data_IF_354120325568
#
_entry.id   IF_354120325568
#
_cell.length_a   1.000
_cell.length_b   1.000
_cell.length_c   1.000
_cell.angle_alpha   90.00
_cell.angle_beta   90.00
_cell.angle_gamma   90.00
#
_symmetry.space_group_name_H-M   'P 1'
#
loop_
_entity.id
_entity.type
_entity.pdbx_description
1 polymer ?
#
# COMPACT_ATOMS: atom_id res chain seq x y z
N UNK A 1 21.59 5.46 -51.60
CA UNK A 1 20.65 4.29 -51.56
C UNK A 1 21.39 3.40 -50.45
N UNK A 2 22.06 3.08 -51.04
CA UNK A 2 22.90 1.95 -50.19
C UNK A 2 23.16 2.19 -48.44
N UNK A 3 24.08 3.19 -48.60
CA UNK A 3 24.48 3.51 -47.08
C UNK A 3 23.22 3.68 -46.32
N UNK A 4 22.06 4.44 -46.51
CA UNK A 4 21.39 4.58 -45.63
C UNK A 4 20.55 3.60 -44.80
N UNK A 5 20.39 2.63 -45.89
CA UNK A 5 19.37 1.60 -45.60
C UNK A 5 21.07 0.36 -44.71
N UNK A 6 22.02 0.33 -44.98
CA UNK A 6 23.00 0.01 -43.85
C UNK A 6 23.29 0.41 -42.15
N UNK A 7 22.93 1.64 -42.64
CA UNK A 7 22.60 2.52 -41.19
C UNK A 7 21.49 2.47 -40.38
N UNK A 8 20.58 2.02 -41.17
CA UNK A 8 19.20 1.79 -40.46
C UNK A 8 18.97 0.88 -40.06
N UNK A 9 19.95 -0.83 -40.72
CA UNK A 9 20.17 -1.51 -40.51
C UNK A 9 20.73 -1.59 -38.95
N UNK A 10 22.01 -1.12 -38.89
CA UNK A 10 22.83 -0.71 -38.01
C UNK A 10 22.31 -0.43 -36.81
N UNK A 11 21.32 0.47 -37.04
CA UNK A 11 20.52 1.13 -35.69
C UNK A 11 19.65 0.18 -35.42
N UNK A 12 19.06 -0.30 -35.86
CA UNK A 12 17.65 -1.43 -35.29
C UNK A 12 18.06 -2.30 -34.56
N UNK A 13 19.98 -3.04 -35.14
CA UNK A 13 20.13 -4.01 -34.38
C UNK A 13 20.85 -3.74 -33.00
N UNK A 14 21.57 -2.55 -33.41
CA UNK A 14 21.88 -2.19 -31.86
C UNK A 14 21.51 -1.73 -30.87
N UNK A 15 19.72 -1.16 -31.07
CA UNK A 15 18.70 -1.32 -30.72
C UNK A 15 18.33 -2.54 -30.05
N UNK A 16 18.18 -3.45 -31.11
CA UNK A 16 17.56 -4.96 -30.41
C UNK A 16 18.63 -4.99 -29.61
N UNK A 17 20.07 -5.01 -29.69
CA UNK A 17 21.13 -5.40 -28.46
C UNK A 17 20.82 -4.75 -27.75
N UNK A 18 20.80 -3.15 -27.34
CA UNK A 18 20.33 -2.96 -26.36
C UNK A 18 19.15 -2.95 -25.23
N UNK A 19 17.96 -3.48 -26.00
CA UNK A 19 16.71 -4.29 -25.46
C UNK A 19 16.72 -5.61 -24.99
N UNK A 20 17.81 -6.30 -26.20
CA UNK A 20 18.02 -7.53 -25.28
C UNK A 20 18.85 -7.25 -23.80
N UNK A 21 19.77 -7.04 -23.88
CA UNK A 21 20.62 -6.21 -22.65
C UNK A 21 19.50 -5.88 -21.74
N UNK A 22 18.95 -4.75 -21.65
CA UNK A 22 18.03 -4.63 -20.68
C UNK A 22 17.34 -5.53 -20.29
N UNK A 23 16.50 -6.29 -21.11
CA UNK A 23 15.57 -7.31 -20.52
C UNK A 23 16.14 -8.39 -19.79
N UNK A 24 17.79 -8.68 -19.91
CA UNK A 24 18.37 -9.69 -19.31
C UNK A 24 18.93 -9.33 -17.97
N UNK A 25 19.01 -7.57 -17.61
CA UNK A 25 19.68 -7.52 -16.61
C UNK A 25 18.68 -6.46 -16.21
N UNK A 26 17.71 -5.93 -16.32
CA UNK A 26 16.61 -5.04 -15.25
C UNK A 26 15.74 -6.17 -14.74
N UNK A 27 15.97 -6.04 -13.30
CA UNK A 27 15.45 -6.85 -12.14
C UNK A 27 13.85 -6.55 -12.26
N UNK A 28 13.40 -5.95 -12.78
CA UNK A 28 12.14 -6.07 -12.89
C UNK A 28 11.03 -6.41 -13.50
N UNK A 29 11.95 -6.64 -14.94
CA UNK A 29 11.76 -7.36 -16.30
C UNK A 29 11.64 -9.07 -15.85
N UNK A 30 12.67 -9.52 -15.06
CA UNK A 30 12.80 -10.33 -13.81
C UNK A 30 11.68 -10.75 -13.70
N UNK A 31 11.25 -10.13 -12.24
CA UNK A 31 10.29 -10.07 -11.35
C UNK A 31 8.74 -10.29 -11.86
N UNK A 32 9.02 -9.49 -13.32
CA UNK A 32 7.55 -9.48 -13.70
C UNK A 32 7.13 -10.66 -15.05
N UNK A 33 8.20 -11.53 -15.12
CA UNK A 33 8.28 -12.78 -15.73
C UNK A 33 8.16 -14.08 -14.50
N UNK A 34 8.19 -13.91 -13.52
CA UNK A 34 8.18 -14.70 -12.45
C UNK A 34 6.90 -15.07 -12.15
N UNK A 35 6.29 -16.68 -11.79
CA UNK A 35 5.45 -17.44 -11.13
C UNK A 35 4.50 -16.03 -10.29
N UNK A 36 3.69 -15.90 -9.84
CA UNK A 36 2.84 -15.47 -8.40
C UNK A 36 3.47 -15.84 -7.64
N UNK A 37 3.58 -16.33 -6.61
CA UNK A 37 3.92 -17.21 -5.29
C UNK A 37 2.33 -17.96 -5.25
N UNK A 38 1.94 -18.94 -4.82
CA UNK A 38 0.67 -19.67 -4.34
C UNK A 38 -0.52 -18.93 -3.45
N UNK A 39 0.21 -18.08 -2.22
CA UNK A 39 -0.78 -17.21 -1.46
C UNK A 39 -0.77 -15.91 -2.17
N UNK A 40 -0.62 -15.57 -3.02
CA UNK A 40 -1.27 -14.21 -4.15
C UNK A 40 -2.54 -15.31 -5.18
N UNK A 41 -1.62 -16.52 -5.96
CA UNK A 41 -2.75 -16.80 -6.85
C UNK A 41 -4.27 -17.12 -5.67
N UNK A 42 -3.74 -18.12 -4.15
CA UNK A 42 -5.09 -18.30 -3.89
C UNK A 42 -5.74 -17.35 -2.71
N UNK A 43 -5.21 -15.79 -2.50
CA UNK A 43 -5.69 -14.56 -2.84
C UNK A 43 -6.70 -14.39 -3.57
N UNK A 44 -5.93 -14.10 -4.94
CA UNK A 44 -6.82 -13.48 -5.85
C UNK A 44 -8.52 -14.55 -6.21
N UNK A 45 -7.94 -16.01 -6.19
CA UNK A 45 -8.63 -17.16 -6.46
C UNK A 45 -10.07 -16.69 -5.75
N UNK A 46 -10.12 -16.29 -3.88
CA UNK A 46 -10.94 -16.18 -3.17
C UNK A 46 -11.83 -14.78 -3.52
N UNK A 47 -11.10 -13.82 -3.77
CA UNK A 47 -11.19 -12.62 -3.82
C UNK A 47 -12.43 -12.54 -5.17
N UNK A 48 -11.84 -13.19 -5.68
CA UNK A 48 -12.77 -13.00 -7.54
C UNK A 48 -13.92 -14.22 -7.12
N UNK A 49 -14.15 -15.43 -6.08
CA UNK A 49 -14.94 -16.26 -6.13
C UNK A 49 -16.40 -15.32 -5.03
N UNK A 50 -15.64 -15.03 -4.40
CA UNK A 50 -16.30 -14.35 -3.08
C UNK A 50 -17.04 -12.80 -2.93
N UNK A 51 -15.87 -11.87 -3.92
CA UNK A 51 -16.48 -10.14 -3.77
C UNK A 51 -17.14 -10.58 -4.70
N UNK A 52 -18.16 -9.24 -4.68
CA UNK A 52 -18.28 -8.46 -5.89
C UNK A 52 -17.05 -7.44 -6.36
N UNK A 53 -17.02 -6.98 -7.89
CA UNK A 53 -16.10 -5.84 -8.26
C UNK A 53 -16.50 -4.60 -7.29
N UNK A 54 -17.79 -4.20 -7.10
CA UNK A 54 -17.99 -3.20 -6.10
C UNK A 54 -17.39 -3.10 -4.71
N UNK A 55 -16.80 -4.40 -4.22
CA UNK A 55 -16.42 -4.50 -2.67
C UNK A 55 -15.62 -3.77 -2.38
N UNK A 56 -15.22 -3.06 -1.44
CA UNK A 56 -14.19 -1.90 -1.35
C UNK A 56 -13.17 -2.87 -0.33
N UNK A 57 -12.26 -2.75 -0.50
CA UNK A 57 -10.88 -3.31 0.24
C UNK A 57 -10.29 -2.06 1.07
N UNK A 58 -10.23 -2.44 2.94
CA UNK A 58 -8.72 -1.57 3.59
C UNK A 58 -7.96 -2.76 3.82
N UNK A 59 -6.60 -1.43 3.77
CA UNK A 59 -5.48 -2.21 3.91
C UNK A 59 -4.09 -0.78 4.11
N UNK A 60 -3.10 -1.10 4.00
CA UNK A 60 -2.15 0.04 3.70
C UNK A 60 -1.93 0.16 2.35
N UNK A 61 -0.93 0.93 2.32
CA UNK A 61 -0.70 1.69 0.70
C UNK A 61 -0.27 0.90 -0.41
N UNK A 62 0.53 0.04 -0.18
CA UNK A 62 1.19 -0.95 -0.86
C UNK A 62 0.42 -2.08 -0.91
N UNK A 63 0.18 -2.47 0.46
CA UNK A 63 -1.24 -3.59 -0.17
C UNK A 63 -2.19 -3.58 -0.60
N UNK A 64 -3.01 -2.62 -0.57
CA UNK A 64 -3.89 -1.86 -1.29
C UNK A 64 -3.92 -2.27 -2.75
N UNK A 65 -2.32 -1.33 -3.41
CA UNK A 65 -1.55 -1.43 -4.64
C UNK A 65 -1.40 -2.37 -5.04
N UNK A 66 -1.54 -3.29 -4.17
CA UNK A 66 -0.68 -4.85 -4.98
C UNK A 66 -2.12 -5.73 -5.21
N UNK A 67 -2.86 -5.65 -4.18
CA UNK A 67 -4.27 -6.15 -3.87
C UNK A 67 -5.35 -5.57 -5.50
N UNK A 68 -5.29 -4.62 -5.17
CA UNK A 68 -6.10 -3.94 -6.44
C UNK A 68 -5.59 -4.09 -7.76
N UNK A 69 -3.89 -3.81 -8.10
CA UNK A 69 -3.32 -4.47 -9.68
C UNK A 69 -3.72 -6.27 -9.66
N UNK A 70 -3.56 -7.05 -8.62
CA UNK A 70 -4.36 -8.46 -8.57
C UNK A 70 -5.32 -8.85 -8.65
N UNK A 71 -6.59 -8.06 -8.26
CA UNK A 71 -8.03 -8.90 -8.48
C UNK A 71 -8.76 -7.53 -8.69
N UNK A 72 -7.97 -6.33 -9.54
CA UNK A 72 -9.46 -5.12 -10.11
C UNK A 72 -10.24 -4.91 -8.62
N UNK A 73 -10.02 -5.36 -7.49
CA UNK A 73 -11.15 -4.64 -6.55
C UNK A 73 -11.02 -3.33 -6.04
N UNK A 74 -12.12 -2.46 -5.51
CA UNK A 74 -11.66 -1.10 -5.01
C UNK A 74 -10.90 -1.53 -3.65
N UNK A 75 -9.87 -0.17 -3.38
CA UNK A 75 -9.78 0.10 -2.29
C UNK A 75 -9.83 1.40 -1.93
N UNK A 76 -9.45 1.12 -0.47
CA UNK A 76 -10.11 2.39 0.20
C UNK A 76 -8.61 3.81 -0.27
N UNK A 77 -7.87 3.63 -0.39
CA UNK A 77 -6.39 3.97 -0.82
C UNK A 77 -5.41 3.46 -1.39
N UNK A 78 -4.66 3.91 -2.61
CA UNK A 78 -3.30 2.89 -2.73
C UNK A 78 -2.35 3.96 -2.75
N UNK A 79 -1.20 3.85 -3.52
CA UNK A 79 -0.12 4.66 -3.65
C UNK A 79 -0.28 5.74 -4.22
N UNK A 80 -0.09 6.51 -3.99
CA UNK A 80 0.13 8.48 -4.09
C UNK A 80 -0.24 8.97 -5.47
N UNK A 81 1.21 8.06 -6.33
CA UNK A 81 1.08 8.30 -7.67
C UNK A 81 0.49 7.62 -8.33
N UNK A 82 -0.02 7.04 -8.27
CA UNK A 82 -1.54 6.06 -8.98
C UNK A 82 -2.89 6.46 -8.55
N UNK A 83 -3.04 7.40 -7.37
CA UNK A 83 -4.79 7.96 -7.31
C UNK A 83 -4.98 8.72 -8.37
N UNK A 84 -6.31 9.12 -8.65
CA UNK A 84 -6.25 10.16 -9.45
C UNK A 84 -6.44 11.33 -8.41
N UNK A 85 -5.80 12.11 -9.64
CA UNK A 85 -5.48 13.56 -9.34
C UNK A 85 -6.37 14.63 -8.43
N UNK A 86 -7.66 14.30 -8.64
CA UNK A 86 -9.10 14.56 -8.19
C UNK A 86 -8.72 13.96 -6.45
N UNK A 87 -8.57 13.12 -6.06
CA UNK A 87 -8.96 12.93 -4.80
C UNK A 87 -8.16 13.77 -3.76
N UNK A 88 -8.64 14.48 -3.03
CA UNK A 88 -8.29 14.84 -1.79
C UNK A 88 -7.23 13.60 -0.89
N UNK A 89 -6.49 13.33 -1.26
CA UNK A 89 -5.53 12.34 -1.19
C UNK A 89 -4.80 12.23 0.64
N UNK A 90 -4.40 13.56 1.25
CA UNK A 90 -3.85 13.77 2.23
C UNK A 90 -5.58 13.60 3.47
N UNK A 91 -6.49 14.22 3.21
CA UNK A 91 -7.98 13.80 3.95
C UNK A 91 -8.04 12.44 4.00
N UNK A 92 -7.58 11.49 2.75
CA UNK A 92 -7.86 10.56 2.60
C UNK A 92 -7.10 9.28 3.50
N UNK A 93 -5.69 9.20 3.24
CA UNK A 93 -4.58 9.31 4.24
C UNK A 93 -4.76 8.97 5.60
N UNK A 94 -5.08 10.51 6.28
CA UNK A 94 -5.54 10.46 7.57
C UNK A 94 -6.40 9.56 8.15
N UNK A 95 -7.90 9.63 7.07
CA UNK A 95 -8.99 8.93 7.95
C UNK A 95 -8.54 7.16 7.41
N UNK A 96 -8.28 6.54 6.37
CA UNK A 96 -7.74 5.35 6.56
C UNK A 96 -6.56 5.07 7.96
N UNK A 97 -5.98 5.89 8.13
CA UNK A 97 -4.63 6.00 9.95
C UNK A 97 -5.78 6.11 10.66
N UNK A 98 -6.63 6.44 10.79
CA UNK A 98 -7.76 6.62 11.99
C UNK A 98 -8.75 5.54 11.63
N UNK A 99 -9.18 4.90 10.49
CA UNK A 99 -9.67 3.26 10.31
C UNK A 99 -8.68 2.47 11.18
N UNK A 100 -7.67 2.13 11.06
CA UNK A 100 -6.51 1.42 11.21
C UNK A 100 -5.95 1.46 12.70
N UNK A 101 -5.64 2.40 13.11
CA UNK A 101 -4.64 3.04 14.25
C UNK A 101 -5.46 4.11 15.10
N UNK A 102 -6.56 4.55 14.98
CA UNK A 102 -6.96 5.26 16.04
C UNK A 102 -7.98 4.48 16.90
N UNK A 103 -7.73 5.11 17.84
CA UNK A 103 -8.49 4.74 19.50
C UNK A 103 -10.17 4.90 19.48
N UNK A 104 -10.37 5.68 18.54
CA UNK A 104 -12.52 6.13 18.79
C UNK A 104 -13.15 5.02 17.99
N UNK A 105 -13.75 4.75 18.88
CA UNK A 105 -14.77 3.43 17.79
C UNK A 105 -15.50 4.06 17.23
N UNK A 106 -16.00 5.61 17.88
CA UNK A 106 -17.28 5.47 16.53
C UNK A 106 -16.72 6.33 15.24
N UNK A 107 -15.96 6.87 15.74
CA UNK A 107 -15.14 7.48 14.41
C UNK A 107 -14.93 6.38 13.22
N UNK A 108 -13.71 5.11 13.87
CA UNK A 108 -13.64 4.02 13.31
C UNK A 108 -14.64 3.34 12.33
N UNK A 109 -15.77 3.43 12.81
CA UNK A 109 -17.12 2.91 12.40
C UNK A 109 -17.55 4.11 11.07
N UNK A 110 -17.99 5.18 11.69
CA UNK A 110 -18.07 6.08 10.47
C UNK A 110 -17.07 6.22 9.29
N UNK A 111 -16.13 6.17 9.54
CA UNK A 111 -15.34 5.76 7.90
C UNK A 111 -15.05 4.60 7.53
N UNK A 112 -15.26 3.45 8.36
CA UNK A 112 -15.73 2.36 7.55
C UNK A 112 -16.85 2.39 6.70
N UNK A 113 -18.15 3.18 7.24
CA UNK A 113 -18.93 3.24 6.39
C UNK A 113 -19.38 4.17 5.36
N UNK A 114 -18.25 5.46 5.96
CA UNK A 114 -18.27 6.43 4.58
C UNK A 114 -17.22 5.98 3.15
N UNK A 115 -16.64 4.79 3.53
CA UNK A 115 -15.82 4.82 2.56
C UNK A 115 -16.32 3.34 1.82
N UNK A 116 -18.01 2.79 2.67
CA UNK A 116 -18.26 1.52 2.39
C UNK A 116 -17.20 0.21 2.42
N UNK A 117 -16.40 0.23 3.17
CA UNK A 117 -15.18 -0.86 3.60
C UNK A 117 -16.28 -2.36 3.55
N UNK A 118 -15.59 -3.23 2.98
CA UNK A 118 -16.56 -4.50 2.58
C UNK A 118 -15.72 -5.62 3.78
N UNK A 119 -14.44 -5.36 3.18
CA UNK A 119 -13.19 -6.36 3.70
C UNK A 119 -11.65 -5.76 4.51
N UNK A 120 -10.82 -6.01 4.81
CA UNK A 120 -9.32 -5.60 5.34
C UNK A 120 -8.71 -7.01 4.71
N UNK A 121 -7.64 -6.79 3.73
CA UNK A 121 -6.71 -7.36 3.80
C UNK A 121 -5.84 -7.44 4.15
N UNK A 122 -4.85 -8.20 4.89
CA UNK A 122 -3.83 -8.56 5.35
C UNK A 122 -2.92 -9.39 5.15
N UNK A 123 -1.78 -9.08 4.78
CA UNK A 123 -0.68 -10.33 4.53
C UNK A 123 0.64 -10.55 5.25
N UNK A 124 1.66 -11.03 5.69
CA UNK A 124 2.88 -10.60 6.37
C UNK A 124 3.93 -9.82 6.04
N UNK A 125 3.61 -8.95 4.67
CA UNK A 125 4.55 -7.63 4.10
C UNK A 125 3.96 -6.77 4.48
N UNK A 126 2.46 -6.23 5.64
CA UNK A 126 1.78 -5.31 6.08
C UNK A 126 3.09 -4.35 6.99
N UNK A 127 4.02 -4.60 7.97
CA UNK A 127 4.69 -3.35 8.78
C UNK A 127 5.85 -3.38 7.39
N UNK A 128 6.10 -4.51 6.50
CA UNK A 128 7.71 -3.97 5.65
C UNK A 128 7.15 -3.61 4.50
N UNK A 129 6.07 -3.11 4.26
CA UNK A 129 5.10 -2.43 3.58
C UNK A 129 5.26 -0.58 3.51
N UNK A 130 5.24 -0.46 5.19
CA UNK A 130 5.39 0.47 5.45
C UNK A 130 6.70 1.30 5.71
N UNK A 131 7.77 0.55 6.20
CA UNK A 131 9.05 1.14 7.13
C UNK A 131 9.45 -0.33 6.86
N UNK A 132 10.79 -0.28 7.08
CA UNK A 132 12.23 -0.86 7.52
C UNK A 132 12.40 -0.76 8.63
N UNK A 133 12.61 -1.88 9.07
CA UNK A 133 13.40 -2.27 10.73
C UNK A 133 14.57 -2.88 10.73
N UNK A 134 15.33 -2.03 11.38
CA UNK A 134 16.67 -2.35 12.13
C UNK A 134 17.00 -2.61 13.57
N UNK A 135 17.40 -3.30 13.91
CA UNK A 135 17.51 -3.93 15.16
C UNK A 135 16.34 -3.27 16.32
N UNK A 136 15.76 -3.37 16.04
CA UNK A 136 13.97 -3.23 16.45
C UNK A 136 13.76 -1.55 16.43
N UNK A 137 14.62 -1.06 15.57
CA UNK A 137 14.60 0.64 15.17
C UNK A 137 13.61 1.00 14.27
N UNK A 138 12.71 1.51 13.29
CA UNK A 138 12.78 2.05 11.94
C UNK A 138 13.88 2.68 11.78
N UNK A 139 14.71 2.47 10.43
CA UNK A 139 15.81 2.68 9.99
C UNK A 139 15.36 3.56 8.82
N UNK A 140 14.32 3.48 8.36
CA UNK A 140 13.58 3.96 6.66
C UNK A 140 12.19 3.75 6.61
N UNK A 141 11.56 4.52 5.84
CA UNK A 141 10.11 4.59 5.62
C UNK A 141 9.66 4.18 4.03
N UNK A 142 8.94 3.14 3.34
CA UNK A 142 8.84 2.98 2.60
C UNK A 142 7.56 3.30 1.84
N UNK A 143 6.42 3.43 2.35
CA UNK A 143 5.49 4.24 1.94
C UNK A 143 4.23 4.16 3.19
N UNK A 144 4.15 4.57 4.44
CA UNK A 144 3.62 4.24 5.19
C UNK A 144 2.21 6.18 4.91
N UNK A 145 1.43 5.99 5.78
CA UNK A 145 0.34 7.03 5.89
C UNK A 145 0.96 8.67 6.40
N UNK A 146 0.66 9.54 5.09
CA UNK A 146 1.64 10.89 5.60
C UNK A 146 0.84 11.86 4.63
N UNK A 147 0.60 12.92 5.68
CA UNK A 147 -0.04 14.23 5.51
C UNK A 147 0.95 15.55 5.10
N UNK A 148 0.62 16.43 4.57
CA UNK A 148 1.14 17.75 5.03
C UNK A 148 0.97 18.54 6.41
N UNK A 149 2.11 18.99 6.91
CA UNK A 149 1.87 19.45 8.46
C UNK A 149 0.59 20.75 8.34
N UNK A 150 -0.41 20.40 9.28
CA UNK A 150 -1.48 21.40 9.24
C UNK A 150 -1.76 21.60 10.78
N UNK A 151 -2.16 22.27 11.30
CA UNK A 151 -3.14 22.53 13.00
C UNK A 151 -4.14 21.35 12.29
N UNK A 152 -5.41 21.29 11.45
CA UNK A 152 -6.00 20.62 11.47
C UNK A 152 -5.36 19.01 11.62
N UNK A 153 -4.63 18.48 10.70
CA UNK A 153 -3.91 17.01 10.42
C UNK A 153 -3.93 16.83 11.93
N UNK A 154 -2.96 17.55 12.50
CA UNK A 154 -2.71 17.74 14.12
C UNK A 154 -3.03 17.45 15.01
N UNK A 155 -4.28 18.15 15.30
CA UNK A 155 -5.71 17.89 15.77
C UNK A 155 -6.46 16.97 15.92
N UNK A 156 -6.34 16.60 14.25
CA UNK A 156 -7.31 15.00 14.22
C UNK A 156 -6.55 13.99 14.53
N UNK A 157 -5.05 13.96 14.04
CA UNK A 157 -4.59 12.70 14.95
C UNK A 157 -4.54 12.61 15.79
N UNK A 158 -4.16 14.10 16.87
CA UNK A 158 -4.18 14.11 18.94
C UNK A 158 -5.38 13.38 19.04
N UNK A 159 -6.42 14.26 18.65
CA UNK A 159 -7.98 13.51 18.97
C UNK A 159 -8.73 12.28 18.87
N UNK A 160 -8.30 11.61 17.99
CA UNK A 160 -8.04 10.11 17.39
C UNK A 160 -6.93 9.16 18.12
N UNK A 161 -6.42 9.60 18.92
CA UNK A 161 -5.26 8.67 19.09
C UNK A 161 -3.72 8.33 18.19
N UNK A 162 -4.23 8.77 16.45
CA UNK A 162 -3.51 8.09 16.07
C UNK A 162 -1.85 8.38 16.30
N UNK A 163 -0.92 8.20 16.58
CA UNK A 163 0.22 8.42 16.54
C UNK A 163 0.97 8.54 15.40
N UNK A 164 1.63 9.72 15.72
CA UNK A 164 2.69 10.56 14.33
C UNK A 164 4.35 11.03 15.01
N UNK A 165 5.08 11.37 13.73
CA UNK A 165 6.30 11.95 14.21
C UNK A 165 6.04 13.52 13.28
N UNK A 166 6.49 14.79 13.38
CA UNK A 166 6.56 15.67 12.84
C UNK A 166 8.12 15.83 12.22
N UNK A 167 8.18 15.53 10.69
CA UNK A 167 9.70 15.68 10.11
C UNK A 167 9.12 16.72 8.89
N UNK A 168 10.49 17.13 8.46
CA UNK A 168 11.17 17.58 6.97
C UNK A 168 11.27 16.39 6.17
N UNK A 169 10.46 16.49 4.72
CA UNK A 169 10.58 15.16 3.90
C UNK A 169 9.79 14.86 2.94
N UNK A 170 9.53 14.03 1.82
CA UNK A 170 9.27 14.18 0.19
C UNK A 170 8.00 13.31 0.87
N UNK A 171 7.03 14.13 0.09
CA UNK A 171 5.41 13.30 0.27
C UNK A 171 5.01 12.50 -0.42
N UNK A 172 5.85 12.66 -1.56
CA UNK A 172 5.92 10.90 -2.48
C UNK A 172 7.33 10.56 -1.87
N UNK A 173 7.49 9.10 -0.70
CA UNK A 173 8.80 8.91 -0.82
C UNK A 173 9.40 8.04 -2.17
N UNK A 174 8.96 8.26 -3.35
CA UNK A 174 9.33 7.49 -4.72
C UNK A 174 10.07 8.77 -5.34
N UNK A 175 10.18 9.64 -4.74
CA UNK A 175 10.78 11.02 -4.89
C UNK A 175 11.75 11.48 -4.50
N UNK A 176 12.13 11.01 -3.81
CA UNK A 176 13.46 11.60 -3.11
C UNK A 176 14.81 11.93 -3.37
N UNK A 177 14.85 13.27 -3.57
CA UNK A 177 16.19 13.89 -4.14
C UNK A 177 16.95 14.94 -3.80
N UNK A 178 17.21 16.03 -3.95
CA UNK A 178 17.51 17.60 -3.97
C UNK A 178 16.54 18.40 -4.87
N UNK A 179 16.81 17.47 -5.74
CA UNK A 179 15.77 18.42 -7.30
C UNK A 179 14.26 18.48 -6.68
N UNK A 180 13.68 17.28 -5.58
CA UNK A 180 12.24 17.43 -5.00
C UNK A 180 12.04 18.06 -3.80
N UNK A 181 11.07 19.40 -4.16
CA UNK A 181 10.49 20.16 -2.76
C UNK A 181 10.14 19.41 -1.54
N UNK A 182 11.30 19.48 -0.51
CA UNK A 182 10.46 18.59 0.92
C UNK A 182 9.12 19.46 1.57
N UNK A 183 8.61 18.89 2.32
CA UNK A 183 7.72 19.30 3.11
C UNK A 183 7.62 19.41 4.64
N UNK A 184 6.87 20.25 5.15
CA UNK A 184 6.60 19.87 6.55
C UNK A 184 5.74 18.78 7.06
N UNK A 185 5.46 17.25 6.92
CA UNK A 185 5.14 16.42 7.50
C UNK A 185 4.33 15.52 8.53
N UNK A 186 3.43 15.40 8.86
CA UNK A 186 3.10 14.48 10.14
C UNK A 186 2.86 12.98 9.04
N UNK A 187 4.14 12.46 9.45
CA UNK A 187 4.36 10.63 9.42
C UNK A 187 3.52 9.84 10.29
N UNK A 188 2.80 9.31 10.02
CA UNK A 188 2.07 7.97 10.96
C UNK A 188 2.84 7.19 11.58
N UNK A 189 3.12 6.57 12.81
CA UNK A 189 4.04 5.90 13.37
C UNK A 189 3.67 4.75 14.26
N UNK A 190 2.19 3.80 13.30
CA UNK A 190 1.52 2.59 14.48
C UNK A 190 2.38 2.40 15.95
N UNK A 191 1.66 1.99 16.60
CA UNK A 191 2.17 0.94 17.53
C UNK A 191 1.12 -0.11 17.40
N UNK A 192 2.43 -0.93 16.65
CA UNK A 192 1.47 -2.45 16.17
C UNK A 192 1.57 -3.09 17.11
N UNK A 193 0.28 -4.02 17.17
CA UNK A 193 -0.50 -4.84 18.35
C UNK A 193 0.38 -6.09 18.23
N UNK A 194 0.38 -6.39 17.37
CA UNK A 194 1.49 -7.21 16.84
C UNK A 194 1.27 -8.23 15.16
N UNK A 195 2.40 -8.74 14.49
CA UNK A 195 2.52 -9.12 13.60
C UNK A 195 1.02 -9.18 13.00
N UNK A 196 0.30 -10.15 13.28
CA UNK A 196 -1.45 -11.07 12.81
C UNK A 196 -2.34 -10.06 12.85
N UNK A 197 -2.06 -9.11 13.20
CA UNK A 197 -3.17 -7.66 13.62
C UNK A 197 -2.53 -6.59 13.69
N UNK A 198 -1.74 -5.74 12.98
CA UNK A 198 -0.97 -4.77 13.21
C UNK A 198 -1.47 -3.28 13.93
N UNK A 199 -2.92 -3.44 13.11
CA UNK A 199 -3.92 -2.52 13.83
C UNK A 199 -4.02 -1.90 15.12
N UNK A 200 -5.17 -0.94 15.55
CA UNK A 200 -5.62 -0.68 16.73
C UNK A 200 -6.71 -1.40 17.16
N UNK A 201 -6.70 -1.89 18.50
CA UNK A 201 -7.75 -2.81 19.18
C UNK A 201 -9.14 -2.48 18.53
N UNK A 202 -9.60 -1.32 18.35
CA UNK A 202 -10.60 -0.39 17.88
C UNK A 202 -11.43 -1.05 17.12
N UNK A 203 -10.49 -1.62 16.45
CA UNK A 203 -11.01 -2.03 14.67
C UNK A 203 -11.61 -3.88 15.00
N UNK A 204 -10.74 -4.15 15.70
CA UNK A 204 -11.73 -5.90 15.62
C UNK A 204 -12.69 -6.13 15.93
N UNK A 205 -13.57 -5.19 16.83
CA UNK A 205 -14.86 -5.66 16.70
C UNK A 205 -15.83 -5.43 15.60
N UNK A 206 -15.30 -4.97 14.44
CA UNK A 206 -15.66 -4.65 13.19
C UNK A 206 -14.98 -5.73 12.09
N UNK A 207 -14.28 -6.95 12.80
CA UNK A 207 -13.79 -7.68 11.57
C UNK A 207 -13.72 -8.86 11.89
N UNK A 208 -14.86 -9.69 10.99
CA UNK A 208 -14.68 -10.97 11.24
C UNK A 208 -13.69 -12.05 9.89
N UNK A 209 -13.20 -12.86 10.45
CA UNK A 209 -12.00 -13.39 9.57
C UNK A 209 -12.87 -14.51 8.89
N UNK A 210 -12.77 -14.44 7.40
CA UNK A 210 -13.20 -15.27 6.45
C UNK A 210 -12.87 -16.26 5.81
N UNK A 211 -11.22 -15.60 5.63
CA UNK A 211 -10.05 -16.69 4.99
C UNK A 211 -8.85 -16.39 5.35
N UNK A 212 -7.90 -17.30 5.42
CA UNK A 212 -6.47 -17.44 6.12
C UNK A 212 -5.80 -18.31 4.72
N UNK A 213 -4.27 -17.85 4.42
CA UNK A 213 -4.12 -18.52 3.75
C UNK A 213 -2.55 -19.15 4.71
N UNK A 214 -2.35 -20.23 5.07
CA UNK A 214 -0.79 -20.09 6.29
C UNK A 214 -0.09 -21.39 5.89
N UNK A 215 1.00 -21.23 5.74
CA UNK A 215 2.59 -22.23 5.50
C UNK A 215 2.95 -22.37 6.59
N UNK A 216 3.28 -23.89 7.02
CA UNK A 216 3.73 -23.95 8.21
C UNK A 216 3.34 -23.55 9.52
N UNK A 217 2.16 -23.77 9.62
CA UNK A 217 1.39 -23.04 10.67
C UNK A 217 1.04 -21.62 10.54
N UNK A 218 2.40 -20.53 10.02
CA UNK A 218 2.40 -19.19 10.07
C UNK A 218 1.12 -18.40 8.58
N UNK A 219 0.57 -17.94 9.44
CA UNK A 219 -0.44 -16.98 8.31
C UNK A 219 0.70 -15.95 7.36
N UNK A 220 -0.05 -16.39 6.30
CA UNK A 220 0.51 -15.18 5.57
C UNK A 220 -0.24 -13.95 4.79
N UNK A 221 -1.63 -14.62 4.60
CA UNK A 221 -2.76 -13.80 4.21
C UNK A 221 -3.76 -13.83 4.81
N UNK A 222 -4.67 -12.68 4.80
CA UNK A 222 -5.84 -13.00 5.89
C UNK A 222 -6.76 -11.78 5.13
N UNK A 223 -8.25 -12.70 5.06
CA UNK A 223 -9.38 -11.99 4.72
C UNK A 223 -10.11 -11.70 6.18
N UNK A 224 -10.78 -10.20 6.26
CA UNK A 224 -11.75 -10.11 7.14
C UNK A 224 -12.70 -9.02 6.58
N UNK A 225 -14.28 -10.12 6.63
CA UNK A 225 -15.60 -9.43 6.27
C UNK A 225 -15.63 -7.78 7.52
N UNK A 226 -15.93 -6.91 7.31
CA UNK A 226 -16.30 -5.91 7.86
C UNK A 226 -17.54 -5.71 8.34
N UNK A 227 -18.15 -5.24 9.53
CA UNK A 227 -19.67 -5.59 9.99
C UNK A 227 -19.94 -4.54 10.72
N UNK A 228 -19.37 -3.33 9.88
CA UNK A 228 -19.35 -2.19 10.69
C UNK A 228 -20.83 -1.03 10.69
#
# INVERSE_FOLDING_TARGET
MGCTLVLILLLLLAHHLSFAERVEKDRWIKVGKEELPDYLLATKEWIEDNTRVSDVFLSTKELSFALNALTGRKVVISRRSQNSPFLEIEQREAEVAIMLYGNDSSKVRELLKKYNVSYLYWNAYWIKSEYEIENGRISNYFDPFMVKYSDSFRDLFERYGVRYIKLEGWIDPAMRGNEYRKYELLLVVPDYRNYTHPWGATLDKYLKLVWEYSVNNLSVARIYKVIA
#
